data_IF_338498557471
#
_entry.id   IF_338498557471
#
_cell.length_a   1.000
_cell.length_b   1.000
_cell.length_c   1.000
_cell.angle_alpha   90.00
_cell.angle_beta   90.00
_cell.angle_gamma   90.00
#
_symmetry.space_group_name_H-M   'P 1'
#
loop_
_entity.id
_entity.type
_entity.pdbx_description
1 polymer ?
#
# COMPACT_ATOMS: atom_id res chain seq x y z
N UNK A 1 4.47 16.03 28.80
CA UNK A 1 3.67 14.79 28.36
C UNK A 1 3.77 13.98 26.70
N UNK A 2 5.22 13.59 27.08
CA UNK A 2 5.30 12.67 25.74
C UNK A 2 5.64 11.31 26.30
N UNK A 3 4.67 10.46 25.79
CA UNK A 3 4.47 8.65 26.32
C UNK A 3 6.22 8.47 25.35
N UNK A 4 6.81 8.19 26.75
CA UNK A 4 8.34 7.17 26.09
C UNK A 4 7.94 5.71 26.20
N UNK A 5 6.91 5.46 24.86
CA UNK A 5 6.66 4.02 24.83
C UNK A 5 7.93 3.55 24.51
N UNK A 6 8.80 2.89 25.72
CA UNK A 6 9.73 2.05 25.10
C UNK A 6 9.56 0.83 24.03
N UNK A 7 10.15 1.29 23.47
CA UNK A 7 10.07 0.50 21.95
C UNK A 7 10.45 -0.85 22.06
N UNK A 8 9.79 -1.52 22.37
CA UNK A 8 9.50 -3.14 22.46
C UNK A 8 8.69 -3.99 21.57
N UNK A 9 9.70 -4.22 21.14
CA UNK A 9 9.15 -5.27 19.54
C UNK A 9 9.94 -5.80 18.05
N UNK A 10 9.74 -6.50 17.96
CA UNK A 10 10.69 -6.91 16.55
C UNK A 10 11.97 -6.00 15.74
N UNK A 11 10.56 -4.90 15.84
CA UNK A 11 11.20 -3.50 14.80
C UNK A 11 11.54 -2.58 15.83
N UNK A 12 11.80 -3.20 16.61
CA UNK A 12 12.70 -1.70 17.54
C UNK A 12 13.74 -1.08 16.66
N UNK A 13 13.53 0.10 17.16
CA UNK A 13 14.91 1.09 16.38
C UNK A 13 15.07 1.04 15.24
N UNK A 14 14.22 0.47 14.41
CA UNK A 14 14.13 0.27 12.75
C UNK A 14 12.98 1.48 12.34
N UNK A 15 13.79 2.10 10.76
CA UNK A 15 13.07 2.90 10.24
C UNK A 15 12.74 2.69 8.80
N UNK A 16 11.73 2.19 8.75
CA UNK A 16 10.74 1.74 7.57
C UNK A 16 10.19 2.46 6.42
N UNK A 17 10.52 2.55 5.01
CA UNK A 17 9.72 3.18 4.33
C UNK A 17 9.09 2.42 3.65
N UNK A 18 7.57 3.36 3.62
CA UNK A 18 6.57 1.92 2.69
C UNK A 18 6.46 2.52 1.44
N UNK A 19 6.70 1.83 0.67
CA UNK A 19 6.81 2.33 -1.29
C UNK A 19 5.25 1.80 -1.60
N UNK A 20 4.41 0.92 -0.99
CA UNK A 20 3.37 0.50 -1.57
C UNK A 20 2.18 1.70 -1.34
N UNK A 21 1.79 1.69 -2.39
CA UNK A 21 0.67 2.80 -2.80
C UNK A 21 -0.97 2.50 -2.22
N UNK A 22 -1.37 1.07 -2.63
CA UNK A 22 -2.60 0.45 -1.65
C UNK A 22 -2.48 -0.07 -0.26
N UNK A 23 -3.44 0.17 0.13
CA UNK A 23 -3.12 0.38 1.82
C UNK A 23 -2.00 0.51 2.64
N UNK A 24 -1.22 1.86 2.07
CA UNK A 24 -0.21 1.95 2.68
C UNK A 24 -0.18 2.53 4.31
N UNK A 25 -1.47 2.60 4.36
CA UNK A 25 -1.59 3.53 6.14
C UNK A 25 -1.78 1.91 7.08
N UNK A 26 -2.81 1.26 6.04
CA UNK A 26 -2.95 -0.41 7.27
C UNK A 26 -1.21 -0.96 7.02
N UNK A 27 -0.60 -0.62 6.25
CA UNK A 27 0.37 -1.65 6.64
C UNK A 27 1.59 -1.05 7.41
N UNK A 28 1.44 0.36 7.49
CA UNK A 28 2.12 1.67 8.24
C UNK A 28 1.81 1.23 9.71
N UNK A 29 0.61 0.87 9.91
CA UNK A 29 -0.02 0.83 10.88
C UNK A 29 1.12 -0.66 11.96
N UNK A 30 0.62 -1.63 11.31
CA UNK A 30 0.97 -2.81 11.26
C UNK A 30 2.75 -2.76 11.63
N UNK A 31 3.48 -1.82 11.31
CA UNK A 31 4.57 -1.92 11.44
C UNK A 31 4.98 -0.97 12.35
N UNK A 32 4.19 -0.46 12.90
CA UNK A 32 4.26 1.38 14.12
C UNK A 32 3.98 -0.12 15.28
N UNK A 33 3.11 -0.72 15.04
CA UNK A 33 2.31 -1.74 16.43
C UNK A 33 3.99 -2.63 16.66
N UNK A 34 5.03 -2.91 16.18
CA UNK A 34 5.87 -3.76 15.88
C UNK A 34 7.01 -2.87 16.61
N UNK A 35 7.08 -1.62 16.67
CA UNK A 35 8.07 -1.11 17.09
C UNK A 35 8.83 0.29 15.93
N UNK A 36 8.51 -0.09 15.03
CA UNK A 36 9.09 0.55 13.30
C UNK A 36 8.25 2.32 13.78
N UNK A 37 9.49 2.68 13.42
CA UNK A 37 9.23 4.22 12.54
C UNK A 37 8.81 3.79 11.19
N UNK A 38 7.75 4.47 10.88
CA UNK A 38 7.35 4.24 9.53
C UNK A 38 7.12 5.03 9.25
N UNK A 39 7.92 5.47 7.80
CA UNK A 39 7.52 6.93 6.50
C UNK A 39 6.53 6.37 4.99
N UNK A 40 6.12 7.47 4.77
CA UNK A 40 4.93 6.87 3.24
C UNK A 40 6.34 7.24 2.39
N UNK A 41 6.76 6.46 1.69
CA UNK A 41 7.32 7.16 0.48
C UNK A 41 6.81 5.97 -0.75
N UNK A 42 5.38 6.59 -1.37
CA UNK A 42 5.10 5.45 -2.13
C UNK A 42 5.73 5.94 -4.09
N UNK A 43 6.30 4.87 -3.90
CA UNK A 43 6.77 4.71 -5.51
C UNK A 43 6.07 5.05 -6.77
N UNK A 44 4.85 4.44 -6.27
CA UNK A 44 3.79 4.59 -7.35
C UNK A 44 2.30 5.04 -7.29
N UNK A 45 1.88 5.55 -7.72
CA UNK A 45 0.67 6.41 -7.95
C UNK A 45 -0.88 5.33 -7.97
N UNK A 46 -1.92 5.65 -8.04
CA UNK A 46 -3.37 5.06 -8.65
C UNK A 46 -3.94 5.95 -9.04
N UNK A 47 -3.68 6.23 -10.14
CA UNK A 47 -4.61 7.03 -11.14
C UNK A 47 -6.03 6.83 -11.70
N UNK A 48 -6.75 7.45 -11.27
CA UNK A 48 -8.55 7.13 -12.40
C UNK A 48 -8.48 6.82 -13.17
N UNK A 49 -9.20 5.21 -13.59
CA UNK A 49 -8.76 5.35 -15.09
C UNK A 49 -9.97 6.13 -15.66
N UNK A 50 -9.44 7.02 -16.52
CA UNK A 50 -10.43 7.71 -17.76
C UNK A 50 -11.43 6.53 -18.49
N UNK A 51 -12.38 6.92 -19.23
CA UNK A 51 -13.62 6.37 -19.33
C UNK A 51 -13.12 4.99 -20.40
N UNK A 52 -12.92 3.91 -20.01
CA UNK A 52 -12.04 2.60 -20.56
C UNK A 52 -12.75 1.74 -21.36
N UNK A 53 -13.42 2.37 -22.39
CA UNK A 53 -14.66 1.65 -23.21
C UNK A 53 -13.77 0.65 -23.97
N UNK A 54 -12.89 0.82 -24.34
CA UNK A 54 -11.86 0.03 -25.01
C UNK A 54 -11.25 -1.00 -24.33
N UNK A 55 -11.34 -1.13 -22.82
CA UNK A 55 -10.42 -2.39 -21.94
C UNK A 55 -11.66 -2.91 -21.42
N UNK A 56 -13.12 -2.33 -21.58
CA UNK A 56 -14.45 -3.22 -21.46
C UNK A 56 -14.76 -3.89 -22.73
N UNK A 57 -14.30 -3.36 -23.93
CA UNK A 57 -14.87 -4.04 -25.54
C UNK A 57 -13.82 -5.17 -25.43
N UNK A 58 -12.70 -4.61 -25.11
CA UNK A 58 -11.80 -6.20 -25.75
C UNK A 58 -11.71 -7.25 -24.40
N UNK A 59 -12.61 -7.16 -22.83
CA UNK A 59 -12.96 -7.84 -22.05
C UNK A 59 -13.88 -8.81 -22.53
N UNK A 60 -14.84 -8.00 -23.67
CA UNK A 60 -15.74 -8.24 -24.05
C UNK A 60 -15.46 -9.18 -25.17
N UNK A 61 -14.45 -9.40 -26.15
CA UNK A 61 -13.80 -10.08 -27.12
C UNK A 61 -13.48 -11.30 -26.76
N UNK A 62 -12.71 -11.18 -25.27
CA UNK A 62 -12.14 -12.47 -24.91
C UNK A 62 -13.07 -13.35 -24.42
N UNK A 63 -14.11 -12.76 -23.29
CA UNK A 63 -15.63 -13.86 -23.27
C UNK A 63 -15.98 -14.10 -24.53
N UNK A 64 -16.46 -13.67 -25.22
CA UNK A 64 -16.98 -14.31 -26.58
C UNK A 64 -16.23 -14.98 -27.04
N UNK A 65 -15.19 -15.29 -27.50
CA UNK A 65 -13.85 -16.08 -27.84
C UNK A 65 -13.13 -16.52 -26.95
N UNK A 66 -13.21 -17.12 -25.74
CA UNK A 66 -12.88 -18.00 -25.14
C UNK A 66 -11.68 -18.96 -25.31
N UNK A 67 -10.50 -19.23 -25.30
CA UNK A 67 -9.52 -20.03 -25.85
C UNK A 67 -9.96 -21.63 -25.69
#
# INVERSE_FOLDING_TARGET
MQDDGTTHGPLAGFTVGVTAARRAEELGTLLKRRGAVVHQAPALRIVPLADDSELLDATKELIDHAP
#
